data_IF_113497021908
#
_entry.id   IF_113497021908
#
_cell.length_a   1.000
_cell.length_b   1.000
_cell.length_c   1.000
_cell.angle_alpha   90.00
_cell.angle_beta   90.00
_cell.angle_gamma   90.00
#
_symmetry.space_group_name_H-M   'P 1'
#
loop_
_entity.id
_entity.type
_entity.pdbx_description
1 polymer ?
#
# COMPACT_ATOMS: atom_id res chain seq x y z
N UNK A 1 -21.69 -34.99 -41.28
CA UNK A 1 -20.58 -34.45 -42.26
C UNK A 1 -20.37 -32.94 -42.51
N UNK A 2 -19.19 -32.25 -42.30
CA UNK A 2 -19.55 -31.04 -41.55
C UNK A 2 -20.15 -30.08 -42.80
N UNK A 3 -20.76 -28.84 -42.47
CA UNK A 3 -21.37 -28.17 -43.35
C UNK A 3 -20.77 -26.34 -42.28
N UNK A 4 -19.90 -26.21 -42.69
CA UNK A 4 -19.43 -24.74 -42.17
C UNK A 4 -19.08 -23.83 -43.13
N UNK A 5 -19.31 -23.08 -43.56
CA UNK A 5 -18.99 -21.87 -44.55
C UNK A 5 -19.59 -20.73 -44.90
N UNK A 6 -19.26 -19.82 -43.94
CA UNK A 6 -19.40 -18.35 -43.95
C UNK A 6 -17.94 -17.93 -43.98
N UNK A 7 -17.99 -17.21 -44.89
CA UNK A 7 -16.56 -16.13 -45.58
C UNK A 7 -16.63 -15.32 -44.77
N UNK A 8 -15.43 -14.59 -44.74
CA UNK A 8 -15.08 -12.52 -44.81
C UNK A 8 -15.04 -11.87 -43.60
N UNK A 9 -14.04 -11.31 -43.40
CA UNK A 9 -14.30 -10.18 -42.14
C UNK A 9 -13.93 -8.91 -43.29
N UNK A 10 -14.52 -7.72 -41.97
CA UNK A 10 -13.11 -6.79 -42.50
C UNK A 10 -13.15 -5.53 -41.62
N UNK A 11 -11.67 -5.88 -41.69
CA UNK A 11 -11.04 -4.35 -41.13
C UNK A 11 -11.62 -3.39 -40.88
N UNK A 12 -11.43 -2.68 -39.19
CA UNK A 12 -11.66 -1.19 -38.85
C UNK A 12 -10.05 -0.56 -38.60
N UNK A 13 -9.28 -0.37 -38.84
CA UNK A 13 -8.36 0.52 -38.75
C UNK A 13 -9.11 1.99 -37.96
N UNK A 14 -8.36 2.41 -37.04
CA UNK A 14 -8.77 3.66 -36.83
C UNK A 14 -8.30 3.78 -35.19
N UNK A 15 -7.18 4.10 -34.92
CA UNK A 15 -6.84 5.46 -34.58
C UNK A 15 -7.01 6.07 -33.33
N UNK A 16 -5.79 6.33 -32.73
CA UNK A 16 -5.70 6.90 -31.46
C UNK A 16 -6.72 8.21 -30.87
N UNK A 17 -7.16 7.52 -29.43
CA UNK A 17 -7.51 9.07 -28.56
C UNK A 17 -6.54 8.90 -27.20
N UNK A 18 -5.60 9.60 -27.29
CA UNK A 18 -5.26 10.57 -26.61
C UNK A 18 -5.98 11.47 -25.56
N UNK A 19 -7.24 10.92 -24.69
CA UNK A 19 -7.81 12.24 -23.60
C UNK A 19 -7.46 12.12 -22.19
N UNK A 20 -6.76 12.55 -21.88
CA UNK A 20 -6.31 13.62 -20.85
C UNK A 20 -7.75 13.60 -20.21
N UNK A 21 -7.92 12.96 -18.64
CA UNK A 21 -8.13 13.36 -17.48
C UNK A 21 -9.55 13.49 -17.32
N UNK A 22 -10.33 12.65 -16.60
CA UNK A 22 -11.33 12.61 -15.40
C UNK A 22 -11.30 11.46 -14.60
N UNK A 23 -10.56 10.97 -13.49
CA UNK A 23 -10.28 10.12 -12.11
C UNK A 23 -11.76 9.91 -12.37
N UNK A 24 -12.42 8.96 -12.30
CA UNK A 24 -13.84 8.35 -11.99
C UNK A 24 -13.62 8.47 -10.31
N UNK A 25 -13.52 9.34 -9.28
CA UNK A 25 -13.05 9.18 -7.72
C UNK A 25 -14.66 8.93 -7.20
N UNK A 26 -15.22 7.86 -7.79
CA UNK A 26 -16.31 6.89 -7.31
C UNK A 26 -15.49 6.70 -5.96
N UNK A 27 -15.86 7.46 -4.88
CA UNK A 27 -15.61 7.10 -3.21
C UNK A 27 -15.90 6.02 -3.48
N UNK A 28 -15.16 4.76 -3.29
CA UNK A 28 -15.85 3.12 -2.80
C UNK A 28 -15.60 3.16 -1.54
N UNK A 29 -16.62 3.15 -1.00
CA UNK A 29 -16.97 2.94 0.74
C UNK A 29 -15.70 1.31 0.97
N UNK A 30 -15.12 1.82 1.92
CA UNK A 30 -13.60 1.02 2.12
C UNK A 30 -14.63 -0.28 2.71
N UNK A 31 -14.16 -1.51 2.29
CA UNK A 31 -14.93 -2.70 2.72
C UNK A 31 -13.67 -3.33 3.18
N UNK A 32 -14.15 -4.41 4.07
CA UNK A 32 -12.95 -5.36 4.47
C UNK A 32 -12.42 -6.33 3.50
N UNK A 33 -11.50 -6.08 2.95
CA UNK A 33 -10.37 -6.92 2.04
C UNK A 33 -10.84 -8.44 1.82
N UNK A 34 -10.87 -9.23 3.22
CA UNK A 34 -11.35 -10.69 3.48
C UNK A 34 -12.63 -10.93 3.39
N UNK A 35 -13.77 -10.16 3.91
CA UNK A 35 -15.10 -10.63 4.32
C UNK A 35 -16.14 -9.86 3.65
N UNK A 36 -15.53 -8.79 3.22
CA UNK A 36 -16.09 -7.48 2.46
C UNK A 36 -16.78 -7.00 3.07
N UNK A 37 -17.04 -6.90 4.59
CA UNK A 37 -17.91 -5.91 5.35
C UNK A 37 -17.57 -4.84 5.23
N UNK A 38 -18.52 -4.06 5.48
CA UNK A 38 -18.24 -2.28 5.67
C UNK A 38 -19.05 -1.83 6.86
N UNK A 39 -18.29 -1.91 8.15
CA UNK A 39 -18.70 -1.81 9.25
C UNK A 39 -17.70 -0.03 9.31
N UNK A 40 -18.72 0.79 10.52
CA UNK A 40 -18.11 1.72 10.38
C UNK A 40 -16.88 2.18 11.07
N UNK A 41 -15.78 1.39 11.59
CA UNK A 41 -14.75 1.59 11.95
C UNK A 41 -13.52 0.42 11.37
N UNK A 42 -13.52 0.68 10.01
CA UNK A 42 -12.66 -0.11 9.19
C UNK A 42 -10.88 0.43 9.50
N UNK A 43 -10.08 -0.61 10.33
CA UNK A 43 -8.80 -0.27 10.26
C UNK A 43 -7.70 -0.69 9.30
N UNK A 44 -7.02 -0.18 8.75
CA UNK A 44 -6.15 0.36 7.20
C UNK A 44 -4.86 -0.46 7.82
N UNK A 45 -4.50 -1.25 7.23
CA UNK A 45 -2.93 -1.95 7.48
C UNK A 45 -2.10 -0.86 7.74
N UNK A 46 -1.29 -1.04 8.74
CA UNK A 46 -0.91 -0.19 9.18
C UNK A 46 1.01 -0.23 8.56
N UNK A 47 1.30 -1.09 7.69
CA UNK A 47 2.38 -0.71 6.94
C UNK A 47 1.86 -0.40 5.40
N UNK A 48 1.02 -0.61 4.86
CA UNK A 48 0.93 0.05 3.51
C UNK A 48 -0.21 1.22 3.20
N UNK A 49 -1.14 0.70 4.57
CA UNK A 49 -2.23 1.83 4.36
C UNK A 49 -3.42 1.73 3.19
N UNK A 50 -3.43 0.86 2.57
CA UNK A 50 -3.61 0.78 0.94
C UNK A 50 -4.99 0.03 0.98
N UNK A 51 -5.38 -1.13 2.13
CA UNK A 51 -6.47 -1.88 2.47
C UNK A 51 -7.10 -2.14 3.84
N UNK A 52 -7.88 -2.07 3.67
CA UNK A 52 -8.58 -2.25 4.79
C UNK A 52 -9.24 -3.12 5.67
N UNK A 53 -9.32 -3.38 6.89
CA UNK A 53 -9.92 -4.70 7.43
C UNK A 53 -10.93 -4.25 8.53
N UNK A 54 -11.91 -5.23 8.83
CA UNK A 54 -12.94 -4.79 10.25
C UNK A 54 -12.27 -5.26 11.24
N UNK A 55 -11.52 -6.66 11.30
CA UNK A 55 -10.71 -7.12 12.66
C UNK A 55 -9.07 -7.38 12.36
N UNK A 56 -8.28 -7.53 13.12
CA UNK A 56 -7.05 -8.08 13.09
C UNK A 56 -7.06 -9.70 12.59
N UNK A 57 -8.29 -10.49 13.29
CA UNK A 57 -8.10 -11.67 12.88
C UNK A 57 -8.28 -11.29 10.91
N UNK A 58 -9.27 -11.00 10.42
CA UNK A 58 -9.57 -10.55 8.56
C UNK A 58 -8.41 -10.42 7.91
N UNK A 59 -7.32 -9.44 8.72
CA UNK A 59 -6.18 -8.94 8.30
C UNK A 59 -5.06 -10.08 8.27
N UNK A 60 -5.06 -10.88 9.77
CA UNK A 60 -4.23 -12.11 9.55
C UNK A 60 -4.91 -13.29 8.45
N UNK A 61 -5.99 -13.46 7.89
CA UNK A 61 -6.32 -14.48 7.35
C UNK A 61 -5.92 -13.96 5.70
N UNK A 62 -6.09 -12.99 5.61
CA UNK A 62 -5.24 -12.06 4.41
C UNK A 62 -4.40 -12.03 4.10
N UNK A 63 -3.20 -12.28 5.18
CA UNK A 63 -1.85 -11.62 5.25
C UNK A 63 -1.23 -12.79 4.19
N UNK A 64 -1.66 -13.92 4.09
CA UNK A 64 -0.76 -15.15 3.47
C UNK A 64 -0.36 -14.14 1.81
N UNK A 65 -2.07 -13.77 1.24
CA UNK A 65 -2.04 -13.22 -0.07
C UNK A 65 -1.53 -11.96 -0.21
N UNK A 66 -1.71 -11.05 0.50
CA UNK A 66 -1.37 -9.75 0.95
C UNK A 66 0.44 -9.60 0.73
N UNK A 67 0.87 -10.54 1.74
CA UNK A 67 2.44 -10.25 2.04
C UNK A 67 3.04 -9.48 0.65
N UNK A 68 3.04 -10.13 -0.56
CA UNK A 68 4.15 -9.74 -1.19
C UNK A 68 3.17 -8.08 -1.66
N UNK A 69 2.18 -8.27 -2.06
CA UNK A 69 1.92 -6.71 -2.57
C UNK A 69 2.07 -5.63 -1.25
N UNK A 70 1.78 -5.70 -0.22
CA UNK A 70 2.02 -5.14 1.53
C UNK A 70 3.23 -4.49 1.14
N UNK A 71 4.64 -5.33 0.62
CA UNK A 71 6.11 -4.81 0.77
C UNK A 71 5.79 -3.71 0.21
N UNK A 72 5.49 -3.69 -1.38
CA UNK A 72 5.48 -3.14 -2.63
C UNK A 72 4.85 -1.64 -1.99
N UNK A 73 3.59 -1.79 -1.45
CA UNK A 73 2.56 -0.74 -1.32
C UNK A 73 2.84 0.18 -0.11
N UNK A 74 3.31 -0.46 0.97
CA UNK A 74 4.68 0.15 1.68
C UNK A 74 5.51 1.46 1.61
N UNK A 75 6.29 0.83 0.68
CA UNK A 75 7.51 1.34 -0.29
C UNK A 75 7.09 2.46 -0.78
N UNK A 76 5.51 2.43 -1.61
CA UNK A 76 5.09 3.51 -2.19
C UNK A 76 4.60 4.32 -1.23
N UNK A 77 3.62 3.49 -0.01
CA UNK A 77 3.53 4.88 1.01
C UNK A 77 4.56 5.59 1.54
N UNK A 78 5.24 4.92 1.85
CA UNK A 78 6.72 6.14 2.73
C UNK A 78 7.23 7.24 1.04
N UNK A 79 7.42 6.58 0.88
CA UNK A 79 7.87 7.14 -0.90
C UNK A 79 6.73 8.84 -1.08
N UNK A 80 5.46 8.81 -1.30
CA UNK A 80 4.50 9.61 -0.94
C UNK A 80 4.40 10.69 0.26
N UNK A 81 4.57 9.91 1.71
CA UNK A 81 3.85 9.86 3.01
C UNK A 81 5.14 10.34 3.49
N UNK A 82 6.32 10.91 2.66
CA UNK A 82 7.87 10.98 3.16
C UNK A 82 7.20 11.49 4.39
N UNK A 83 8.00 10.58 6.10
CA UNK A 83 8.28 11.17 7.21
C UNK A 83 9.19 11.83 7.04
N UNK A 84 9.16 13.58 6.99
CA UNK A 84 10.02 14.22 7.54
C UNK A 84 10.88 13.56 8.67
N UNK A 85 11.44 12.79 8.68
CA UNK A 85 12.40 12.25 9.68
C UNK A 85 13.07 13.49 9.87
N UNK A 86 12.90 14.56 11.34
CA UNK A 86 13.37 15.35 11.56
C UNK A 86 15.41 15.12 11.73
N UNK A 87 15.55 15.96 10.50
CA UNK A 87 16.94 15.57 10.64
C UNK A 87 17.97 14.84 11.66
N UNK A 88 17.94 13.67 11.34
CA UNK A 88 19.09 13.32 13.33
C UNK A 88 20.27 14.21 12.92
N UNK A 89 20.06 15.41 14.02
CA UNK A 89 20.88 16.30 14.11
C UNK A 89 22.29 15.65 13.98
N UNK A 90 23.59 16.00 13.49
CA UNK A 90 24.77 15.40 13.72
C UNK A 90 25.02 15.22 14.88
N UNK A 91 25.56 14.28 15.28
CA UNK A 91 25.58 13.94 16.97
C UNK A 91 27.08 15.35 17.09
N UNK A 92 26.49 16.00 17.92
CA UNK A 92 27.22 17.18 18.53
C UNK A 92 28.93 16.32 18.85
N UNK A 93 29.70 16.58 18.11
CA UNK A 93 31.63 15.99 18.50
C UNK A 93 31.23 17.20 19.54
N UNK A 94 31.10 16.90 20.87
CA UNK A 94 31.32 17.33 22.24
C UNK A 94 31.64 15.82 23.11
N UNK A 95 32.44 15.65 23.62
CA UNK A 95 33.11 14.68 24.25
C UNK A 95 32.14 13.71 24.77
N UNK A 96 32.39 12.53 24.07
CA UNK A 96 31.65 10.76 24.41
C UNK A 96 32.20 9.94 25.42
N UNK A 97 32.81 11.24 26.51
CA UNK A 97 33.41 10.40 27.66
C UNK A 97 32.45 10.07 28.70
N UNK A 98 31.19 10.90 28.97
CA UNK A 98 30.96 11.41 29.90
C UNK A 98 29.39 10.16 29.93
N UNK A 99 28.67 9.71 28.91
CA UNK A 99 27.85 8.80 28.84
C UNK A 99 28.49 7.21 29.20
N UNK A 100 29.27 7.06 29.22
CA UNK A 100 29.33 5.54 29.98
C UNK A 100 29.58 5.52 31.28
N UNK A 101 30.32 6.37 31.72
CA UNK A 101 30.39 6.21 33.62
C UNK A 101 29.20 6.73 34.09
N UNK A 102 28.09 6.95 33.90
CA UNK A 102 26.74 7.01 34.57
C UNK A 102 25.81 5.54 34.65
N UNK A 103 26.46 4.49 34.08
CA UNK A 103 25.97 3.26 34.44
C UNK A 103 26.70 1.82 35.14
N UNK A 104 27.81 2.32 35.73
CA UNK A 104 28.64 1.57 36.41
C UNK A 104 28.80 2.03 37.76
N UNK A 105 28.00 2.57 38.41
CA UNK A 105 28.20 2.34 39.92
C UNK A 105 27.08 2.37 40.62
N UNK A 106 26.44 1.08 41.00
CA UNK A 106 25.33 -0.08 41.92
C UNK A 106 26.38 -0.88 42.69
N UNK A 107 27.28 -0.27 43.08
CA UNK A 107 27.72 -1.05 44.71
C UNK A 107 27.74 0.09 45.84
#
# INVERSE_FOLDING_TARGET
>A
MASHAHSETPSMSGAAEASSLSKPSTQAVPTCAQCGASPEALKQCTKCHSISYCTKDCQKAHYKTHKKECASLAQAYVKVHEPKMASRAPPKVGDRSTGFKKWQFDT
#
